data_IF_314825969046
#
_entry.id   IF_314825969046
#
_cell.length_a   1.000
_cell.length_b   1.000
_cell.length_c   1.000
_cell.angle_alpha   90.00
_cell.angle_beta   90.00
_cell.angle_gamma   90.00
#
_symmetry.space_group_name_H-M   'P 1'
#
loop_
_entity.id
_entity.type
_entity.pdbx_description
1 polymer ?
#
# COMPACT_ATOMS: atom_id res chain seq x y z
N UNK A 1 -1.75 -10.75 25.07
CA UNK A 1 -0.71 -10.83 25.69
C UNK A 1 0.54 -11.71 24.39
N UNK A 2 1.27 -10.84 24.29
CA UNK A 2 2.83 -11.15 23.42
C UNK A 2 4.41 -10.87 24.27
N UNK A 3 5.09 -11.52 23.49
CA UNK A 3 6.63 -11.96 24.51
C UNK A 3 7.10 -10.33 24.04
N UNK A 4 7.33 -10.39 25.22
CA UNK A 4 7.65 -9.03 25.34
C UNK A 4 9.47 -8.81 25.32
N UNK A 5 9.98 -9.97 25.03
CA UNK A 5 11.13 -9.86 24.85
C UNK A 5 11.61 -10.02 23.89
N UNK A 6 10.81 -10.21 22.44
CA UNK A 6 11.08 -9.81 21.15
C UNK A 6 10.35 -8.22 20.97
N UNK A 7 9.35 -8.21 21.89
CA UNK A 7 9.50 -6.73 21.90
C UNK A 7 10.71 -5.51 21.97
N UNK A 8 11.43 -5.95 22.98
CA UNK A 8 12.59 -5.20 23.10
C UNK A 8 14.35 -5.21 22.10
N UNK A 9 13.90 -6.63 21.65
CA UNK A 9 14.77 -7.11 20.88
C UNK A 9 14.34 -5.70 19.18
N UNK A 10 13.72 -5.72 18.68
CA UNK A 10 12.89 -4.87 17.71
C UNK A 10 12.97 -3.07 18.37
N UNK A 11 12.87 -3.05 19.68
CA UNK A 11 13.03 -1.80 19.74
C UNK A 11 14.54 -1.14 20.09
N UNK A 12 15.34 -2.16 20.34
CA UNK A 12 16.56 -2.00 20.31
C UNK A 12 17.38 -1.40 18.91
N UNK A 13 16.59 -2.23 17.72
CA UNK A 13 16.59 -1.82 16.16
C UNK A 13 16.45 -0.22 15.71
N UNK A 14 15.20 -0.42 16.44
CA UNK A 14 14.48 0.82 16.27
C UNK A 14 14.75 2.56 16.86
N UNK A 15 15.32 1.97 17.94
CA UNK A 15 16.40 3.06 18.19
C UNK A 15 17.64 3.58 17.23
N UNK A 16 17.92 2.09 17.53
CA UNK A 16 19.66 2.78 16.22
C UNK A 16 19.23 2.88 14.72
N UNK A 17 17.83 2.67 14.15
CA UNK A 17 17.56 3.26 12.78
C UNK A 17 16.82 5.02 13.24
N UNK A 18 16.37 4.97 14.03
CA UNK A 18 15.62 6.05 14.48
C UNK A 18 15.71 7.09 13.85
N UNK A 19 17.22 7.82 13.97
CA UNK A 19 17.54 9.12 13.24
C UNK A 19 17.85 9.06 12.20
N UNK A 20 18.26 8.26 11.97
CA UNK A 20 19.03 7.21 10.70
C UNK A 20 18.26 7.68 9.32
N UNK A 21 16.99 6.79 9.49
CA UNK A 21 15.82 6.54 8.84
C UNK A 21 14.44 6.89 9.36
N UNK A 22 14.34 6.53 10.18
CA UNK A 22 12.65 6.13 10.77
C UNK A 22 11.98 7.58 11.23
N UNK A 23 13.23 8.48 11.46
CA UNK A 23 12.38 9.49 12.10
C UNK A 23 11.37 10.78 10.66
N UNK A 24 12.79 10.77 10.06
CA UNK A 24 12.87 11.66 8.99
C UNK A 24 11.77 11.02 7.99
N UNK A 25 11.43 9.60 7.93
CA UNK A 25 10.66 9.39 6.99
C UNK A 25 9.42 9.38 7.64
N UNK A 26 8.76 8.77 8.86
CA UNK A 26 7.47 9.08 9.40
C UNK A 26 7.35 10.26 10.18
N UNK A 27 8.20 11.22 10.43
CA UNK A 27 8.08 12.31 11.12
C UNK A 27 6.56 13.28 11.05
N UNK A 28 6.00 12.67 9.88
CA UNK A 28 4.77 13.51 8.92
C UNK A 28 3.02 13.21 9.59
N UNK A 29 3.30 11.98 10.17
CA UNK A 29 2.40 11.57 11.49
C UNK A 29 2.01 12.24 12.64
N UNK A 30 2.67 12.76 13.26
CA UNK A 30 2.81 14.07 14.16
C UNK A 30 2.74 15.20 13.77
N UNK A 31 3.30 15.98 12.57
CA UNK A 31 3.21 16.84 11.97
C UNK A 31 1.30 16.90 11.71
N UNK A 32 0.87 15.91 11.16
CA UNK A 32 0.20 16.01 10.56
C UNK A 32 -1.34 16.02 11.36
N UNK A 33 -1.29 15.37 12.65
CA UNK A 33 -2.04 15.59 13.61
C UNK A 33 -2.08 16.48 14.67
N UNK A 34 -1.08 17.56 14.79
CA UNK A 34 -0.81 18.82 14.90
C UNK A 34 -1.62 20.04 14.20
N UNK A 35 -1.38 19.94 12.80
CA UNK A 35 -2.57 20.75 11.46
C UNK A 35 -3.41 20.17 11.72
N UNK A 36 -3.76 19.40 12.02
CA UNK A 36 -5.04 18.45 12.07
C UNK A 36 -5.89 19.23 13.29
N UNK A 37 -5.44 19.19 14.48
CA UNK A 37 -5.85 19.89 15.80
C UNK A 37 -6.17 20.92 15.41
N UNK A 38 -5.10 22.37 15.11
CA UNK A 38 -5.07 23.69 15.15
C UNK A 38 -5.94 24.02 14.28
N UNK A 39 -6.39 23.25 13.28
CA UNK A 39 -7.55 23.85 11.97
C UNK A 39 -8.71 22.97 11.83
N UNK A 40 -9.31 22.01 12.90
CA UNK A 40 -10.51 21.06 13.24
C UNK A 40 -11.26 22.18 13.92
N UNK A 41 -12.41 22.21 13.71
CA UNK A 41 -13.91 23.10 14.42
C UNK A 41 -15.20 22.13 13.43
N UNK A 42 -15.54 21.28 14.18
CA UNK A 42 -16.36 20.88 13.71
C UNK A 42 -18.23 21.53 13.57
N UNK A 43 -17.65 22.80 14.65
CA UNK A 43 -19.26 23.91 14.65
C UNK A 43 -18.71 25.22 13.76
N UNK A 44 -17.78 24.80 12.64
CA UNK A 44 -17.37 26.13 11.47
C UNK A 44 -18.69 26.02 10.88
N UNK A 45 -19.00 27.69 10.40
CA UNK A 45 -19.70 28.13 9.38
C UNK A 45 -19.28 27.55 7.95
N UNK A 46 -18.33 27.62 7.55
CA UNK A 46 -17.47 27.10 6.53
C UNK A 46 -17.14 25.15 6.67
N UNK A 47 -17.60 24.96 7.61
CA UNK A 47 -17.39 22.95 7.66
C UNK A 47 -16.29 22.68 6.64
N UNK A 48 -16.47 22.58 5.32
CA UNK A 48 -16.81 22.44 4.11
C UNK A 48 -14.79 22.56 3.93
N UNK A 49 -14.32 23.86 3.69
CA UNK A 49 -13.43 24.40 3.83
C UNK A 49 -12.77 24.44 5.14
N UNK A 50 -12.98 23.99 6.21
CA UNK A 50 -12.46 24.22 7.56
C UNK A 50 -11.85 21.88 7.21
N UNK A 51 -12.98 21.22 6.96
CA UNK A 51 -12.32 20.22 6.63
C UNK A 51 -11.66 20.08 5.60
N UNK A 52 -11.31 20.38 4.77
CA UNK A 52 -10.33 20.19 3.53
C UNK A 52 -9.17 20.81 4.23
N UNK A 53 -9.29 22.01 4.88
CA UNK A 53 -8.05 22.75 5.40
C UNK A 53 -7.19 21.46 6.12
N UNK A 54 -7.97 21.27 7.07
CA UNK A 54 -7.38 20.49 8.19
C UNK A 54 -6.98 19.01 7.75
N UNK A 55 -7.59 18.53 6.95
CA UNK A 55 -6.87 17.55 6.38
C UNK A 55 -5.98 17.58 4.64
N UNK A 56 -5.12 19.01 4.84
CA UNK A 56 -4.44 19.57 3.99
C UNK A 56 -2.57 18.38 3.93
N UNK A 57 -2.25 17.99 5.32
CA UNK A 57 -1.56 17.57 5.53
C UNK A 57 -1.15 16.18 5.56
N UNK A 58 -2.36 15.37 5.53
CA UNK A 58 -2.81 13.71 5.54
C UNK A 58 -2.20 13.31 4.37
N UNK A 59 -1.97 13.89 2.96
CA UNK A 59 -1.81 12.75 2.06
C UNK A 59 -0.56 11.76 2.07
N UNK A 60 0.30 11.35 2.91
CA UNK A 60 0.87 10.36 2.79
C UNK A 60 0.10 8.84 3.91
N UNK A 61 -1.32 9.46 4.40
CA UNK A 61 -2.08 8.71 5.39
C UNK A 61 -3.32 8.50 4.34
N UNK A 62 -4.44 9.62 4.12
CA UNK A 62 -5.17 9.47 3.45
C UNK A 62 -5.35 9.59 1.74
N UNK A 63 -4.39 9.62 1.11
CA UNK A 63 -3.68 10.37 -0.35
C UNK A 63 -2.61 8.86 -0.78
N UNK A 64 -3.43 8.07 -1.45
CA UNK A 64 -2.37 7.48 -2.50
C UNK A 64 -2.89 7.20 -4.49
N UNK A 65 -2.34 7.08 -5.57
CA UNK A 65 -2.82 7.25 -6.48
C UNK A 65 -3.96 6.46 -6.80
N UNK A 66 -4.56 5.65 -6.02
CA UNK A 66 -5.89 5.03 -6.58
C UNK A 66 -6.73 4.96 -5.40
N UNK A 67 -6.71 5.63 -4.61
CA UNK A 67 -6.98 5.34 -3.01
C UNK A 67 -6.79 7.06 -2.33
N UNK A 68 -8.38 7.73 -2.09
CA UNK A 68 -8.46 9.11 -2.01
C UNK A 68 -9.36 9.29 -1.11
N UNK A 69 -9.25 8.63 0.30
CA UNK A 69 -10.13 9.39 1.29
C UNK A 69 -10.10 10.51 1.02
N UNK A 70 -9.45 11.39 1.76
CA UNK A 70 -9.27 12.76 2.09
C UNK A 70 -10.22 13.53 1.12
N UNK A 71 -9.30 13.37 -0.51
CA UNK A 71 -10.03 13.74 -1.65
C UNK A 71 -11.53 13.52 -1.63
N UNK A 72 -12.10 12.43 -1.51
CA UNK A 72 -13.55 11.79 -1.60
C UNK A 72 -14.24 12.96 -0.25
N UNK A 73 -14.01 12.77 0.86
CA UNK A 73 -15.03 13.20 1.51
C UNK A 73 -15.45 14.53 1.99
N UNK A 74 -14.06 15.11 1.36
CA UNK A 74 -14.19 17.25 1.24
C UNK A 74 -14.76 16.93 0.34
N UNK A 75 -14.64 16.83 -1.02
CA UNK A 75 -16.10 17.14 -2.05
C UNK A 75 -17.13 16.58 -2.20
N UNK A 76 -17.72 15.86 -1.23
CA UNK A 76 -18.87 15.21 -0.51
C UNK A 76 -19.11 16.43 0.34
N UNK A 77 -18.53 17.19 1.41
CA UNK A 77 -18.80 18.10 2.37
C UNK A 77 -19.24 19.42 1.18
N UNK A 78 -18.04 19.87 0.32
CA UNK A 78 -18.64 20.35 -0.58
C UNK A 78 -20.29 20.50 -1.57
N UNK A 79 -20.76 19.22 -1.47
CA UNK A 79 -21.86 19.08 -2.03
C UNK A 79 -23.16 19.20 -1.00
N UNK A 80 -22.77 18.13 0.36
CA UNK A 80 -23.58 17.82 1.16
C UNK A 80 -22.90 18.14 2.79
N UNK A 81 -22.90 19.26 3.06
CA UNK A 81 -22.06 19.67 4.30
C UNK A 81 -22.34 19.46 5.34
N UNK A 82 -24.11 19.66 5.69
CA UNK A 82 -24.52 18.68 6.83
C UNK A 82 -24.32 17.65 6.92
N UNK A 83 -24.57 16.64 6.03
CA UNK A 83 -24.78 15.35 5.97
C UNK A 83 -23.19 14.82 6.35
N UNK A 84 -22.09 15.38 5.99
CA UNK A 84 -20.84 15.03 6.51
C UNK A 84 -20.56 15.29 7.94
N UNK A 85 -21.17 16.33 8.01
CA UNK A 85 -20.61 17.16 9.28
C UNK A 85 -21.64 16.17 10.38
N UNK A 86 -22.72 15.67 10.03
CA UNK A 86 -23.23 14.68 11.06
C UNK A 86 -22.39 13.40 11.19
N UNK A 87 -21.65 13.07 10.16
CA UNK A 87 -20.53 11.76 10.06
C UNK A 87 -19.83 11.77 10.91
N UNK A 88 -19.53 13.01 11.25
CA UNK A 88 -17.85 13.52 11.64
C UNK A 88 -18.48 13.58 13.18
N UNK A 89 -19.56 13.89 13.65
CA UNK A 89 -20.52 14.10 14.85
C UNK A 89 -20.28 12.48 15.37
N UNK A 90 -21.05 11.96 14.83
CA UNK A 90 -21.91 10.44 14.86
C UNK A 90 -20.54 9.93 15.30
N UNK A 91 -19.34 10.03 14.48
CA UNK A 91 -17.51 8.92 14.28
C UNK A 91 -17.11 9.30 15.42
N UNK A 92 -16.85 10.71 16.32
CA UNK A 92 -16.42 11.75 17.38
C UNK A 92 -17.39 11.04 18.39
N UNK A 93 -18.50 10.45 18.38
CA UNK A 93 -19.97 10.16 19.50
C UNK A 93 -19.55 9.21 20.55
N UNK A 94 -17.68 9.22 21.24
CA UNK A 94 -17.19 8.67 22.24
C UNK A 94 -18.05 7.75 23.22
N UNK A 95 -19.43 8.15 23.29
CA UNK A 95 -20.52 6.93 23.72
C UNK A 95 -21.41 6.09 23.10
N UNK A 96 -20.56 5.40 21.92
CA UNK A 96 -20.95 4.36 21.27
C UNK A 96 -19.79 3.55 20.80
N UNK A 97 -20.18 2.46 20.62
CA UNK A 97 -19.09 1.19 20.17
C UNK A 97 -18.08 1.95 19.48
N UNK A 98 -16.70 1.69 18.74
CA UNK A 98 -15.73 1.91 17.75
C UNK A 98 -16.41 1.63 16.71
N UNK A 99 -16.54 0.32 16.56
CA UNK A 99 -17.14 -0.14 15.63
C UNK A 99 -18.30 0.02 14.90
N UNK A 100 -19.52 0.84 15.47
CA UNK A 100 -20.96 0.51 15.61
C UNK A 100 -20.43 2.29 14.82
N UNK A 101 -19.70 3.22 15.02
CA UNK A 101 -19.21 4.95 14.51
C UNK A 101 -18.26 4.47 13.65
N UNK A 102 -17.39 3.85 13.28
CA UNK A 102 -17.03 3.46 11.87
C UNK A 102 -17.45 2.63 10.83
N UNK A 103 -18.42 1.63 11.15
CA UNK A 103 -19.61 1.04 10.19
C UNK A 103 -20.82 2.24 9.64
N UNK A 104 -21.00 2.80 11.07
CA UNK A 104 -22.02 3.93 10.13
C UNK A 104 -21.49 5.23 9.32
N UNK A 105 -20.14 5.23 9.93
CA UNK A 105 -19.44 6.87 8.95
C UNK A 105 -19.74 5.55 7.25
N UNK A 106 -19.07 4.56 7.20
CA UNK A 106 -19.13 3.65 5.95
C UNK A 106 -19.93 3.76 5.42
N UNK A 107 -21.21 3.15 5.64
CA UNK A 107 -22.51 3.11 5.44
C UNK A 107 -22.79 4.51 4.65
N UNK A 108 -22.75 5.61 5.36
CA UNK A 108 -23.59 6.90 4.98
C UNK A 108 -22.72 7.42 4.13
N UNK A 109 -21.05 7.28 3.90
CA UNK A 109 -20.42 7.11 2.66
C UNK A 109 -21.23 6.47 0.96
N UNK A 110 -21.37 5.36 1.60
CA UNK A 110 -22.04 4.29 0.17
C UNK A 110 -23.34 5.22 -0.41
N UNK A 111 -24.24 5.68 0.99
CA UNK A 111 -25.00 6.59 1.02
C UNK A 111 -24.75 7.61 0.05
N UNK A 112 -24.02 9.01 0.00
CA UNK A 112 -22.91 9.91 -0.31
C UNK A 112 -22.52 9.40 -1.94
N UNK A 113 -22.13 8.39 -1.92
CA UNK A 113 -21.32 7.55 -3.44
C UNK A 113 -22.97 7.57 -4.33
N UNK A 114 -23.69 6.74 -3.90
CA UNK A 114 -24.96 6.53 -4.57
C UNK A 114 -24.99 7.63 -5.28
N UNK A 115 -25.60 8.61 -4.34
CA UNK A 115 -26.27 10.14 -4.41
C UNK A 115 -25.08 11.28 -5.39
N UNK A 116 -24.32 11.26 -5.09
CA UNK A 116 -23.03 12.04 -5.30
C UNK A 116 -21.85 11.67 -6.52
N UNK A 117 -20.99 10.45 -6.10
CA UNK A 117 -20.41 10.04 -7.28
C UNK A 117 -20.07 10.15 -8.14
N UNK A 118 -20.81 10.20 -8.98
CA UNK A 118 -20.53 10.90 -10.67
C UNK A 118 -19.72 9.88 -11.48
N UNK A 119 -20.54 8.44 -11.05
CA UNK A 119 -19.39 6.81 -11.88
C UNK A 119 -18.68 6.53 -10.93
N UNK A 120 -18.17 7.10 -10.26
CA UNK A 120 -16.99 6.80 -8.99
C UNK A 120 -17.46 5.49 -8.76
N UNK A 121 -16.71 4.56 -8.83
CA UNK A 121 -16.76 2.79 -8.45
C UNK A 121 -16.84 2.76 -6.79
N UNK A 122 -16.19 3.81 -5.93
CA UNK A 122 -15.89 3.33 -4.52
C UNK A 122 -15.82 5.04 -3.65
N UNK A 123 -16.13 5.35 -2.46
CA UNK A 123 -15.73 6.54 -1.96
C UNK A 123 -14.79 6.12 -0.79
N UNK A 124 -13.89 5.24 -0.81
CA UNK A 124 -12.58 4.98 -0.06
C UNK A 124 -12.53 5.67 0.77
N UNK A 125 -13.60 5.68 1.81
CA UNK A 125 -13.53 5.63 3.60
C UNK A 125 -13.79 4.12 4.05
N UNK A 126 -12.75 3.39 4.04
CA UNK A 126 -12.37 2.13 4.69
C UNK A 126 -11.99 2.12 5.70
N UNK A 127 -11.77 0.69 6.38
CA UNK A 127 -11.32 1.16 8.36
C UNK A 127 -9.72 1.78 8.12
N UNK A 128 -9.25 1.69 7.47
CA UNK A 128 -7.73 2.77 7.58
C UNK A 128 -8.41 4.19 7.47
N UNK A 129 -9.20 4.53 6.81
CA UNK A 129 -9.20 6.01 6.43
C UNK A 129 -10.21 6.55 7.49
N UNK A 130 -11.13 5.92 8.16
CA UNK A 130 -12.29 6.37 9.20
C UNK A 130 -11.34 6.14 10.45
N UNK A 131 -10.65 4.77 10.76
CA UNK A 131 -9.88 4.94 12.08
C UNK A 131 -8.61 6.18 11.95
N UNK A 132 -7.76 6.87 11.17
CA UNK A 132 -7.34 8.04 10.59
C UNK A 132 -7.87 8.67 11.22
N UNK A 133 -9.09 9.01 10.78
CA UNK A 133 -9.68 10.49 11.28
C UNK A 133 -10.11 10.70 12.94
N UNK A 134 -10.10 9.57 13.32
CA UNK A 134 -10.71 9.04 14.87
C UNK A 134 -9.05 9.56 15.44
N UNK A 135 -8.08 8.70 15.06
CA UNK A 135 -6.83 9.25 15.65
C UNK A 135 -6.61 10.41 15.13
N UNK A 136 -6.41 11.33 14.45
CA UNK A 136 -6.01 12.67 13.83
C UNK A 136 -6.90 13.57 14.91
N UNK A 137 -8.67 12.60 15.70
CA UNK A 137 -9.39 13.60 16.45
C UNK A 137 -8.87 13.77 18.33
N UNK A 138 -8.82 12.32 18.21
CA UNK A 138 -7.93 11.79 19.67
C UNK A 138 -6.71 11.01 19.42
N UNK A 139 -5.72 11.60 19.02
CA UNK A 139 -4.38 10.88 18.76
C UNK A 139 -3.88 10.26 20.37
N UNK A 140 -4.17 10.57 21.21
CA UNK A 140 -4.17 10.13 22.48
C UNK A 140 -4.84 8.65 22.78
N UNK A 141 -6.15 8.64 22.55
CA UNK A 141 -6.82 7.14 22.48
C UNK A 141 -6.72 6.29 21.12
N UNK A 142 -6.69 6.76 20.38
CA UNK A 142 -6.86 5.53 19.01
C UNK A 142 -5.97 5.46 17.87
N UNK A 143 -5.58 4.59 17.42
CA UNK A 143 -4.28 4.47 16.47
C UNK A 143 -4.99 4.33 14.62
N UNK A 144 -4.15 4.14 13.76
CA UNK A 144 -4.42 3.85 12.63
C UNK A 144 -3.94 2.67 12.57
N UNK A 145 -5.27 2.09 12.06
CA UNK A 145 -6.10 0.80 11.58
C UNK A 145 -5.36 0.50 10.67
N UNK A 146 -4.62 -0.98 10.37
CA UNK A 146 -4.24 -1.39 9.07
C UNK A 146 -4.28 -3.16 9.56
N UNK A 147 -5.04 -3.62 8.64
CA UNK A 147 -5.75 -5.22 9.30
C UNK A 147 -3.95 -6.23 8.99
N UNK A 148 -3.48 -5.85 7.60
CA UNK A 148 -2.01 -6.38 7.48
C UNK A 148 -1.27 -6.36 8.28
N UNK A 149 -0.85 -4.99 8.31
CA UNK A 149 0.46 -4.28 9.39
C UNK A 149 0.10 -4.97 11.27
N UNK A 150 -1.32 -5.32 11.67
CA UNK A 150 -1.11 -5.55 13.01
C UNK A 150 -1.55 -6.73 12.88
N UNK A 151 -1.86 -7.95 11.78
CA UNK A 151 -1.43 -9.15 11.91
C UNK A 151 0.27 -9.23 11.43
N UNK A 152 0.68 -9.18 10.75
CA UNK A 152 2.43 -8.99 10.89
C UNK A 152 2.67 -8.90 12.31
N UNK A 153 2.81 -7.79 13.22
CA UNK A 153 2.95 -7.26 14.44
C UNK A 153 2.66 -8.66 15.36
N UNK A 154 1.17 -8.96 15.41
CA UNK A 154 0.97 -9.87 16.29
C UNK A 154 1.70 -11.11 15.77
N UNK A 155 1.80 -11.79 14.95
CA UNK A 155 2.69 -12.69 14.03
C UNK A 155 4.22 -12.57 14.91
N UNK A 156 4.88 -11.43 14.77
CA UNK A 156 6.22 -11.12 14.89
C UNK A 156 6.32 -11.05 16.33
N UNK A 157 5.47 -10.53 17.17
CA UNK A 157 5.17 -10.43 18.72
C UNK A 157 4.81 -11.93 19.53
N UNK A 158 4.55 -12.99 18.79
CA UNK A 158 4.24 -14.30 19.05
C UNK A 158 2.69 -13.65 20.13
N UNK A 159 2.04 -13.06 19.61
CA UNK A 159 1.16 -12.17 20.15
C UNK A 159 -0.22 -13.35 20.28
N UNK A 160 -0.75 -13.10 21.67
CA UNK A 160 -2.16 -14.36 21.82
C UNK A 160 -3.21 -13.34 20.72
N UNK A 161 -2.92 -12.76 20.74
CA UNK A 161 -4.02 -11.37 19.43
C UNK A 161 -4.28 -12.30 18.16
N UNK A 162 -5.73 -12.63 17.71
CA UNK A 162 -5.47 -12.94 16.26
C UNK A 162 -6.52 -12.30 15.11
N UNK A 163 -6.34 -11.94 14.34
CA UNK A 163 -6.90 -11.09 13.69
C UNK A 163 -7.11 -11.54 12.05
N UNK A 164 -8.89 -12.08 11.89
CA UNK A 164 -9.01 -12.44 10.74
C UNK A 164 -9.28 -11.74 9.49
N UNK A 165 -9.27 -12.39 8.05
CA UNK A 165 -10.79 -10.97 7.24
C UNK A 165 -11.83 -11.57 7.55
N UNK A 166 -12.65 -10.31 7.52
CA UNK A 166 -13.94 -10.45 7.52
C UNK A 166 -14.50 -10.25 8.78
N UNK A 167 -13.44 -10.13 10.01
CA UNK A 167 -14.09 -10.05 11.45
C UNK A 167 -14.07 -9.16 12.04
N UNK A 168 -14.22 -7.93 11.24
CA UNK A 168 -13.92 -6.14 11.50
C UNK A 168 -14.38 -6.11 13.05
N UNK A 169 -15.40 -5.85 13.36
CA UNK A 169 -15.51 -5.73 14.98
C UNK A 169 -14.91 -6.46 16.10
N UNK A 170 -14.46 -7.69 16.01
CA UNK A 170 -13.38 -8.10 16.81
C UNK A 170 -11.87 -7.59 16.71
N UNK A 171 -11.94 -7.32 15.34
CA UNK A 171 -10.38 -7.16 14.77
C UNK A 171 -9.79 -5.69 15.34
N UNK A 172 -10.61 -4.64 15.24
CA UNK A 172 -10.47 -3.70 16.04
C UNK A 172 -10.78 -3.45 17.47
N UNK A 173 -11.39 -4.18 18.03
CA UNK A 173 -11.48 -4.08 19.61
C UNK A 173 -9.90 -4.79 19.92
N UNK A 174 -10.08 -5.92 19.85
CA UNK A 174 -8.29 -6.95 19.59
C UNK A 174 -7.50 -5.90 19.13
N UNK A 175 -7.37 -5.16 18.68
CA UNK A 175 -6.45 -4.16 18.01
C UNK A 175 -6.12 -3.11 18.89
N UNK A 176 -7.15 -2.49 19.44
CA UNK A 176 -7.00 -1.36 20.12
C UNK A 176 -6.18 -1.89 21.88
N UNK A 177 -6.83 -3.33 22.16
CA UNK A 177 -6.27 -3.93 23.38
C UNK A 177 -4.63 -3.82 22.96
N UNK A 178 -4.81 -4.91 21.95
CA UNK A 178 -2.80 -4.92 21.56
C UNK A 178 -1.90 -4.21 21.70
N UNK A 179 -2.71 -3.29 20.98
CA UNK A 179 -2.04 -1.94 20.83
C UNK A 179 -1.70 -1.19 22.19
N UNK A 180 -2.76 -0.86 22.44
CA UNK A 180 -2.47 -0.55 24.39
C UNK A 180 -1.90 -1.05 24.79
N UNK A 181 -2.06 -2.64 24.85
CA UNK A 181 -0.69 -3.58 25.76
C UNK A 181 0.93 -2.79 25.36
N UNK A 182 1.16 -3.07 23.79
CA UNK A 182 2.36 -2.60 23.44
C UNK A 182 2.80 -0.86 23.80
N UNK A 183 1.74 0.05 23.83
CA UNK A 183 2.19 1.50 23.97
C UNK A 183 2.36 1.42 25.58
N UNK A 184 2.05 0.31 26.38
CA UNK A 184 2.19 0.40 28.17
C UNK A 184 3.40 -0.63 28.21
N UNK A 185 3.80 -0.74 27.33
CA UNK A 185 5.47 -1.61 26.86
C UNK A 185 6.67 -0.78 26.58
N UNK A 186 5.94 0.20 25.64
CA UNK A 186 6.89 1.11 25.32
C UNK A 186 6.88 2.32 26.03
N UNK A 187 6.05 2.75 26.99
CA UNK A 187 6.36 4.03 27.93
C UNK A 187 7.18 3.41 29.02
N UNK A 188 7.54 2.54 28.88
CA UNK A 188 9.02 2.17 30.28
C UNK A 188 10.08 2.15 29.52
N UNK A 189 10.39 2.21 28.23
CA UNK A 189 11.93 2.43 27.82
C UNK A 189 12.41 4.05 27.63
N UNK A 190 12.63 4.42 28.91
CA UNK A 190 13.32 5.57 28.92
C UNK A 190 13.82 6.32 28.10
N UNK A 191 14.98 5.19 27.26
CA UNK A 191 15.34 5.99 26.00
C UNK A 191 15.01 5.97 24.91
N UNK A 192 13.83 5.33 24.64
CA UNK A 192 13.44 5.61 23.36
C UNK A 192 12.58 6.65 23.10
N UNK A 193 11.53 6.83 25.00
CA UNK A 193 10.92 8.27 25.34
C UNK A 193 11.98 9.24 25.15
N UNK A 194 13.13 9.40 25.90
CA UNK A 194 14.13 10.35 25.56
C UNK A 194 14.11 10.67 23.95
N UNK A 195 14.96 10.13 23.26
CA UNK A 195 15.26 9.68 21.83
C UNK A 195 13.78 10.35 21.19
N UNK A 196 12.60 10.30 21.28
CA UNK A 196 11.78 10.41 21.19
C UNK A 196 11.38 11.96 21.15
N UNK A 197 11.39 12.66 22.42
CA UNK A 197 10.79 13.44 22.86
C UNK A 197 12.03 14.79 22.24
N UNK A 198 13.45 14.27 22.24
CA UNK A 198 14.27 15.12 21.56
C UNK A 198 14.07 16.09 20.35
N UNK A 199 13.19 15.04 19.45
CA UNK A 199 13.18 15.40 18.08
C UNK A 199 11.41 15.96 17.73
N UNK A 200 10.34 15.99 19.76
CA UNK A 200 9.56 16.92 18.74
C UNK A 200 9.54 18.11 18.78
N UNK A 201 8.73 19.12 17.95
CA UNK A 201 9.16 20.42 17.71
C UNK A 201 7.58 20.52 17.68
N UNK A 202 7.65 22.44 18.06
CA UNK A 202 6.59 22.90 17.55
C UNK A 202 5.10 22.74 16.45
N UNK A 203 6.10 21.77 15.75
CA UNK A 203 5.13 21.67 14.48
C UNK A 203 5.16 20.12 14.70
N UNK A 204 4.92 19.47 15.38
CA UNK A 204 4.33 18.28 15.83
C UNK A 204 3.44 18.17 16.88
N UNK A 205 2.66 17.32 17.05
CA UNK A 205 1.63 16.79 18.38
C UNK A 205 2.69 16.18 19.23
N UNK A 206 2.54 16.59 20.77
CA UNK A 206 3.36 16.15 21.64
C UNK A 206 3.08 14.56 22.18
N UNK A 207 2.40 14.42 21.64
CA UNK A 207 2.02 12.81 21.33
C UNK A 207 2.60 12.24 23.17
N UNK A 208 2.12 12.74 24.27
CA UNK A 208 2.51 12.47 25.93
C UNK A 208 1.66 11.25 26.28
N UNK A 209 1.03 10.33 25.54
CA UNK A 209 0.10 9.27 25.34
C UNK A 209 1.13 8.21 24.89
N UNK A 210 1.92 8.32 23.73
CA UNK A 210 2.70 7.61 23.15
C UNK A 210 2.29 6.80 21.99
N UNK A 211 1.26 7.18 21.77
CA UNK A 211 0.27 6.57 21.02
C UNK A 211 0.32 6.42 19.03
N UNK A 212 0.80 7.62 18.89
CA UNK A 212 1.30 7.67 17.68
C UNK A 212 2.85 7.27 17.47
N UNK A 213 4.07 7.06 18.33
CA UNK A 213 4.99 6.69 18.54
C UNK A 213 4.69 4.93 18.74
N UNK A 214 3.58 4.66 19.01
CA UNK A 214 3.02 3.30 19.08
C UNK A 214 3.10 2.71 18.36
N UNK A 215 2.22 3.44 17.65
CA UNK A 215 1.49 2.94 15.66
C UNK A 215 2.86 2.92 15.24
N UNK A 216 3.66 3.85 14.99
CA UNK A 216 4.86 3.87 14.37
C UNK A 216 5.94 2.90 14.59
N UNK A 217 6.02 2.33 15.48
CA UNK A 217 6.88 1.54 16.05
C UNK A 217 5.96 -0.18 15.20
N UNK A 218 4.82 -0.31 15.40
CA UNK A 218 4.19 -1.64 15.26
C UNK A 218 4.22 -1.63 13.25
N UNK A 219 4.15 0.00 12.58
CA UNK A 219 4.36 -0.33 11.48
C UNK A 219 5.99 -0.73 11.31
N UNK A 220 6.89 -0.01 11.83
CA UNK A 220 8.43 -0.82 11.68
C UNK A 220 8.59 -1.79 11.88
N UNK A 221 7.66 -2.55 13.04
CA UNK A 221 8.07 -3.99 13.31
C UNK A 221 6.89 -4.32 11.43
N UNK A 222 6.03 -4.04 11.25
CA UNK A 222 5.63 -4.57 9.99
C UNK A 222 6.78 -5.14 8.89
N UNK A 223 7.07 -3.83 8.50
CA UNK A 223 8.66 -3.73 8.06
C UNK A 223 9.52 -4.55 7.94
N UNK A 224 9.92 -4.25 9.17
CA UNK A 224 10.96 -5.42 9.57
C UNK A 224 11.12 -7.01 9.77
N UNK A 225 9.60 -7.21 9.47
CA UNK A 225 8.93 -8.52 9.07
C UNK A 225 8.85 -9.29 7.96
N UNK A 226 8.97 -8.22 7.32
CA UNK A 226 9.35 -8.39 5.51
C UNK A 226 10.66 -8.42 5.23
N UNK A 227 11.48 -7.83 5.83
CA UNK A 227 13.12 -7.99 5.59
C UNK A 227 13.48 -9.12 6.46
N UNK A 228 13.44 -9.46 7.27
CA UNK A 228 13.83 -10.27 8.17
C UNK A 228 13.14 -11.88 7.55
N UNK A 229 12.39 -11.78 7.41
CA UNK A 229 11.59 -12.99 6.68
C UNK A 229 11.87 -13.45 5.31
N UNK A 230 12.99 -12.18 4.42
CA UNK A 230 13.89 -12.12 3.07
C UNK A 230 14.94 -12.54 3.90
N UNK A 231 15.70 -12.06 4.70
CA UNK A 231 17.10 -12.82 4.91
C UNK A 231 17.00 -14.16 5.60
N UNK A 232 16.16 -14.85 6.63
CA UNK A 232 16.13 -16.01 7.38
C UNK A 232 15.87 -17.23 6.00
N UNK A 233 15.40 -16.17 4.75
CA UNK A 233 14.96 -17.17 3.89
C UNK A 233 16.19 -16.82 2.17
N UNK A 234 17.28 -16.60 2.95
CA UNK A 234 18.26 -16.63 2.06
C UNK A 234 19.66 -16.97 2.69
N UNK A 235 19.65 -16.77 4.10
CA UNK A 235 20.14 -17.96 4.97
C UNK A 235 20.18 -19.18 4.65
N UNK A 236 18.67 -20.07 5.21
CA UNK A 236 18.21 -20.89 4.75
C UNK A 236 18.52 -21.80 3.40
N UNK A 237 18.89 -20.72 2.14
CA UNK A 237 19.24 -21.48 0.95
C UNK A 237 20.93 -21.46 1.05
N UNK A 238 21.35 -21.13 1.71
CA UNK A 238 22.79 -21.07 1.76
C UNK A 238 23.56 -22.47 2.60
N UNK A 239 22.75 -23.05 3.84
CA UNK A 239 22.55 -23.72 4.38
C UNK A 239 22.07 -25.16 3.56
N UNK A 240 20.93 -25.26 2.95
CA UNK A 240 21.13 -25.85 1.89
C UNK A 240 21.79 -26.31 0.63
N UNK A 241 22.59 -25.69 0.49
CA UNK A 241 23.87 -25.91 -0.53
C UNK A 241 25.36 -27.13 0.00
N UNK A 242 25.21 -27.03 1.48
CA UNK A 242 26.34 -27.85 1.99
C UNK A 242 26.16 -29.18 2.40
N UNK A 243 24.89 -30.18 2.15
CA UNK A 243 24.14 -31.47 2.73
C UNK A 243 23.36 -32.27 2.05
N UNK A 244 23.97 -32.98 0.84
CA UNK A 244 23.30 -33.79 0.23
C UNK A 244 23.47 -34.89 0.61
N UNK A 245 22.90 -36.12 1.41
CA UNK A 245 22.63 -37.52 1.13
C UNK A 245 21.46 -37.84 2.32
N UNK A 246 20.68 -38.47 1.16
CA UNK A 246 19.62 -39.63 2.38
C UNK A 246 18.61 -39.01 3.70
N UNK A 247 17.59 -38.73 3.78
CA UNK A 247 16.62 -39.36 4.28
C UNK A 247 15.15 -39.08 4.22
N UNK A 248 13.88 -39.66 3.73
CA UNK A 248 12.56 -39.19 3.64
C UNK A 248 12.39 -38.83 5.20
N UNK A 249 11.47 -37.85 5.12
CA UNK A 249 10.38 -37.12 5.94
C UNK A 249 9.51 -35.90 5.68
N UNK A 250 8.16 -36.12 6.08
CA UNK A 250 7.09 -35.60 5.81
C UNK A 250 7.59 -33.86 6.14
N UNK A 251 6.64 -33.01 5.18
CA UNK A 251 6.51 -31.34 4.92
C UNK A 251 5.11 -31.11 5.92
N UNK A 252 5.60 -30.76 6.95
CA UNK A 252 4.52 -29.87 7.68
C UNK A 252 4.25 -28.66 7.01
N UNK A 253 2.77 -28.51 6.28
CA UNK A 253 2.98 -27.44 5.89
C UNK A 253 2.13 -26.27 6.59
N UNK A 254 2.92 -24.96 5.84
CA UNK A 254 2.41 -23.78 6.87
C UNK A 254 0.41 -23.45 6.53
N UNK A 255 0.11 -23.22 8.17
CA UNK A 255 -1.41 -22.67 7.74
C UNK A 255 -2.25 -22.18 6.63
N UNK A 256 -3.00 -22.65 5.48
CA UNK A 256 -3.71 -21.92 4.61
C UNK A 256 -4.26 -20.95 4.61
N UNK A 257 -3.93 -20.01 4.18
CA UNK A 257 -4.82 -18.06 3.74
C UNK A 257 -6.23 -18.73 3.30
N UNK A 258 -7.21 -18.07 3.93
CA UNK A 258 -8.43 -17.73 3.20
C UNK A 258 -8.37 -18.23 1.48
N UNK A 259 -8.70 -18.94 1.03
CA UNK A 259 -8.44 -19.74 -0.48
C UNK A 259 -9.25 -18.31 -1.57
N UNK A 260 -7.71 -17.13 -1.56
CA UNK A 260 -7.33 -16.57 -2.78
C UNK A 260 -6.81 -17.16 -4.16
N UNK A 261 -7.24 -18.50 -3.56
CA UNK A 261 -6.07 -19.03 -4.85
C UNK A 261 -7.23 -18.58 -6.11
N UNK A 262 -6.44 -18.74 -7.31
CA UNK A 262 -7.12 -18.10 -8.34
C UNK A 262 -6.42 -19.32 -9.05
N UNK A 263 -6.95 -20.35 -9.86
CA UNK A 263 -6.62 -20.80 -11.05
C UNK A 263 -7.01 -20.83 -12.66
N UNK A 264 -6.27 -21.42 -13.36
CA UNK A 264 -6.57 -21.79 -14.68
C UNK A 264 -8.01 -21.70 -14.99
N UNK A 265 -8.47 -22.56 -14.07
CA UNK A 265 -10.42 -22.84 -14.40
C UNK A 265 -10.46 -21.81 -13.75
N UNK A 266 -10.60 -20.90 -12.67
CA UNK A 266 -11.14 -19.83 -12.52
C UNK A 266 -11.17 -18.81 -13.33
N UNK A 267 -9.96 -18.46 -14.72
CA UNK A 267 -10.16 -17.54 -15.69
C UNK A 267 -10.90 -18.29 -16.70
N UNK A 268 -10.99 -19.42 -17.06
CA UNK A 268 -11.51 -19.85 -18.27
C UNK A 268 -13.53 -20.10 -18.03
N UNK A 269 -13.69 -19.77 -16.45
CA UNK A 269 -15.16 -19.53 -16.22
C UNK A 269 -15.57 -17.45 -16.34
N UNK A 270 -14.46 -17.38 -16.18
CA UNK A 270 -14.76 -15.73 -15.54
C UNK A 270 -14.21 -14.86 -17.27
N UNK A 271 -13.44 -15.64 -18.20
CA UNK A 271 -13.13 -14.75 -18.97
C UNK A 271 -13.62 -15.60 -20.54
N UNK A 272 -13.95 -14.74 -21.47
CA UNK A 272 -14.54 -15.85 -22.70
C UNK A 272 -13.24 -15.72 -23.38
N UNK A 273 -13.07 -17.15 -23.11
CA UNK A 273 -11.62 -17.77 -23.79
C UNK A 273 -11.40 -19.20 -24.16
N UNK A 274 -11.01 -18.96 -24.90
CA UNK A 274 -10.88 -20.88 -25.18
C UNK A 274 -9.49 -21.46 -24.26
N UNK A 275 -9.54 -22.92 -24.38
CA UNK A 275 -8.04 -23.25 -23.32
C UNK A 275 -7.29 -22.83 -23.92
N UNK A 276 -7.15 -23.10 -25.39
CA UNK A 276 -6.12 -23.38 -25.96
C UNK A 276 -5.55 -22.01 -26.70
N UNK A 277 -6.42 -20.65 -26.58
CA UNK A 277 -5.87 -19.32 -26.45
C UNK A 277 -5.52 -18.74 -25.51
N UNK A 278 -5.99 -19.50 -24.00
CA UNK A 278 -5.47 -18.74 -22.38
C UNK A 278 -3.67 -19.54 -22.31
N UNK A 279 -3.83 -20.78 -23.06
CA UNK A 279 -2.59 -21.89 -22.73
C UNK A 279 -1.50 -21.28 -23.64
N UNK A 280 -2.03 -20.47 -24.99
CA UNK A 280 -0.66 -19.90 -25.77
C UNK A 280 -0.55 -18.50 -25.25
N UNK A 281 -1.35 -17.56 -25.03
CA UNK A 281 -1.53 -16.20 -24.08
C UNK A 281 -0.54 -16.51 -22.96
N UNK A 282 -0.56 -17.14 -21.97
CA UNK A 282 0.30 -17.41 -20.67
C UNK A 282 1.13 -18.17 -20.83
N UNK A 283 1.63 -18.83 -21.89
CA UNK A 283 3.25 -19.52 -22.60
C UNK A 283 3.61 -18.32 -23.15
N UNK A 284 3.23 -17.39 -23.60
CA UNK A 284 3.85 -16.22 -24.53
C UNK A 284 4.23 -15.32 -23.34
N UNK A 285 3.65 -14.92 -22.44
CA UNK A 285 4.02 -13.96 -21.05
C UNK A 285 4.80 -14.51 -20.41
N UNK A 286 4.80 -15.99 -20.13
CA UNK A 286 5.21 -16.57 -19.26
C UNK A 286 7.46 -16.48 -20.20
N UNK A 287 7.71 -16.84 -21.08
CA UNK A 287 8.74 -16.71 -22.21
C UNK A 287 8.95 -15.51 -22.16
N UNK A 288 8.23 -14.69 -22.93
CA UNK A 288 8.32 -13.36 -23.03
C UNK A 288 8.60 -12.29 -22.33
N UNK A 289 8.29 -12.14 -21.15
CA UNK A 289 7.68 -11.46 -20.29
C UNK A 289 7.11 -10.50 -20.48
N UNK A 290 6.77 -9.97 -21.52
CA UNK A 290 5.91 -8.96 -22.11
C UNK A 290 4.97 -9.16 -23.04
N UNK A 291 3.63 -8.86 -23.04
CA UNK A 291 2.67 -9.00 -23.90
C UNK A 291 2.00 -7.91 -24.40
N UNK A 292 1.03 -7.65 -25.65
CA UNK A 292 -0.17 -6.57 -26.15
C UNK A 292 -0.84 -7.43 -26.17
N UNK A 293 -2.19 -6.77 -25.36
CA UNK A 293 -3.56 -7.45 -25.84
C UNK A 293 -3.98 -6.50 -26.77
N UNK A 294 -4.22 -6.82 -27.83
CA UNK A 294 -5.16 -5.87 -28.78
C UNK A 294 -6.19 -6.23 -29.27
N UNK A 295 -7.68 -5.79 -29.55
CA UNK A 295 -8.87 -5.53 -29.67
C UNK A 295 -9.59 -4.08 -29.68
N UNK A 296 -10.73 -4.63 -30.44
CA UNK A 296 -11.61 -3.55 -30.31
C UNK A 296 -12.22 -2.38 -28.37
N UNK A 297 -11.90 -1.88 -28.25
CA UNK A 297 -12.71 -1.04 -27.39
C UNK A 297 -14.14 -2.01 -26.66
N UNK A 298 -13.84 -2.09 -25.45
CA UNK A 298 -15.01 -2.20 -24.75
C UNK A 298 -14.76 -4.40 -24.41
N UNK A 299 -14.52 -4.74 -25.14
CA UNK A 299 -14.13 -6.39 -25.72
C UNK A 299 -13.63 -6.94 -24.24
N UNK A 300 -13.28 -6.47 -22.71
CA UNK A 300 -12.86 -6.48 -21.55
C UNK A 300 -11.44 -7.12 -21.59
N UNK A 301 -10.59 -6.25 -22.73
CA UNK A 301 -9.08 -6.63 -22.30
C UNK A 301 -7.79 -6.43 -21.00
N UNK A 302 -8.81 -5.16 -19.92
CA UNK A 302 -8.71 -5.05 -18.83
C UNK A 302 -9.06 -6.03 -17.85
N UNK A 303 -10.28 -6.69 -17.94
CA UNK A 303 -10.44 -7.34 -17.07
C UNK A 303 -9.61 -8.49 -17.37
N UNK A 304 -9.80 -9.38 -18.71
CA UNK A 304 -8.79 -10.65 -18.63
C UNK A 304 -7.41 -10.16 -18.36
N UNK A 305 -6.59 -9.10 -18.84
CA UNK A 305 -5.18 -8.67 -18.59
C UNK A 305 -5.23 -9.33 -16.75
N UNK A 306 -5.99 -8.54 -15.50
CA UNK A 306 -6.21 -8.71 -14.51
C UNK A 306 -6.15 -10.04 -13.71
N UNK A 307 -7.20 -11.06 -14.91
CA UNK A 307 -7.93 -12.02 -14.44
C UNK A 307 -6.40 -13.24 -15.07
N UNK A 308 -5.31 -12.71 -15.99
CA UNK A 308 -4.65 -13.91 -16.63
C UNK A 308 -3.40 -13.57 -15.51
N UNK A 309 -2.87 -11.94 -14.89
CA UNK A 309 -1.93 -12.06 -14.07
C UNK A 309 -2.56 -13.36 -12.50
N UNK A 310 -3.78 -12.98 -12.08
CA UNK A 310 -3.86 -13.72 -10.89
C UNK A 310 -3.97 -15.47 -11.51
N UNK A 311 -4.58 -15.70 -12.49
CA UNK A 311 -4.45 -16.87 -13.29
C UNK A 311 -2.65 -17.73 -13.08
N UNK A 312 -1.77 -16.94 -13.29
CA UNK A 312 -0.19 -16.80 -13.54
C UNK A 312 0.24 -17.10 -11.96
N UNK A 313 -0.12 -16.22 -11.13
CA UNK A 313 -0.04 -16.03 -9.76
C UNK A 313 -0.40 -16.97 -8.80
N UNK A 314 -1.62 -17.95 -9.58
CA UNK A 314 -1.66 -19.08 -8.86
C UNK A 314 -3.19 -18.30 -7.41
N UNK A 315 -3.02 -16.89 -7.17
CA UNK A 315 -4.27 -16.34 -5.96
C UNK A 315 -4.31 -15.19 -6.62
N UNK A 316 -5.29 -14.31 -6.29
CA UNK A 316 -5.83 -13.08 -6.37
C UNK A 316 -4.61 -12.10 -5.15
N UNK A 317 -3.83 -11.34 -5.76
CA UNK A 317 -2.81 -10.48 -5.06
C UNK A 317 -3.00 -9.24 -5.76
N UNK A 318 -3.77 -8.25 -5.16
CA UNK A 318 -3.52 -6.70 -6.07
C UNK A 318 -2.10 -6.11 -5.85
N UNK A 319 -1.75 -6.14 -4.98
CA UNK A 319 -0.49 -5.86 -4.34
C UNK A 319 0.80 -6.25 -5.00
N UNK A 320 0.42 -7.40 -5.75
CA UNK A 320 1.42 -7.87 -7.03
C UNK A 320 1.04 -7.12 -8.30
N UNK A 321 0.33 -6.36 -8.89
CA UNK A 321 -0.71 -5.59 -10.08
C UNK A 321 -0.26 -4.15 -9.59
N UNK A 322 0.67 -3.64 -10.84
CA UNK A 322 0.40 -2.15 -10.66
C UNK A 322 -0.74 -1.58 -11.73
N UNK A 323 -1.20 -0.68 -12.03
CA UNK A 323 -2.26 -0.61 -13.36
C UNK A 323 -2.01 1.03 -13.76
N UNK A 324 -1.62 1.38 -15.02
CA UNK A 324 -1.42 2.84 -15.51
C UNK A 324 -2.36 2.76 -17.08
N UNK A 325 -2.46 4.03 -17.65
CA UNK A 325 -3.01 3.86 -18.70
C UNK A 325 -2.28 5.16 -19.13
N UNK A 326 -1.51 5.05 -20.44
CA UNK A 326 -0.93 6.00 -20.91
C UNK A 326 -1.27 6.77 -21.94
N UNK A 327 -0.93 7.81 -21.55
CA UNK A 327 -1.67 9.22 -22.87
C UNK A 327 -0.21 9.95 -23.30
N UNK A 328 -0.46 10.58 -24.38
CA UNK A 328 0.42 11.36 -25.43
C UNK A 328 1.53 11.90 -24.37
N UNK A 329 1.12 12.87 -22.78
CA UNK A 329 1.96 13.60 -22.77
C UNK A 329 2.62 12.59 -21.37
N UNK A 330 2.58 11.12 -21.08
CA UNK A 330 3.18 10.55 -20.54
C UNK A 330 4.99 10.31 -20.36
N UNK A 331 5.50 10.40 -19.70
CA UNK A 331 6.81 11.15 -19.97
C UNK A 331 7.95 9.93 -18.94
N UNK A 332 9.23 9.70 -19.27
CA UNK A 332 9.95 9.34 -18.27
C UNK A 332 10.11 9.55 -16.95
N UNK A 333 10.02 10.88 -16.90
CA UNK A 333 9.85 11.49 -15.27
C UNK A 333 8.54 11.05 -14.66
N UNK A 334 7.69 10.88 -15.35
CA UNK A 334 6.64 10.45 -14.40
C UNK A 334 6.53 8.70 -14.37
N UNK A 335 7.07 7.91 -15.10
CA UNK A 335 7.58 6.28 -15.48
C UNK A 335 8.68 6.28 -14.51
N UNK A 336 10.01 6.04 -14.37
CA UNK A 336 11.06 5.97 -13.59
C UNK A 336 11.78 7.07 -13.04
N UNK A 337 11.94 8.29 -13.24
CA UNK A 337 12.05 9.51 -12.18
C UNK A 337 12.60 10.88 -12.96
N UNK A 338 12.37 11.88 -12.50
CA UNK A 338 12.65 12.94 -12.92
C UNK A 338 12.61 14.07 -11.56
N UNK A 339 13.41 15.27 -12.02
CA UNK A 339 13.04 16.65 -11.05
C UNK A 339 12.04 16.90 -11.02
N UNK A 340 11.42 17.15 -9.95
CA UNK A 340 10.19 17.90 -9.80
C UNK A 340 10.53 19.29 -8.87
N UNK A 341 9.93 20.69 -8.80
CA UNK A 341 10.11 21.59 -8.01
C UNK A 341 9.95 20.95 -6.84
N UNK A 342 10.58 21.62 -5.57
CA UNK A 342 10.16 21.53 -4.28
C UNK A 342 10.77 22.27 -3.81
N UNK A 343 9.88 23.59 -2.79
CA UNK A 343 10.28 24.72 -2.43
C UNK A 343 11.16 25.83 -3.21
N UNK A 344 12.14 26.49 -2.73
CA UNK A 344 13.23 26.99 -3.56
C UNK A 344 14.00 26.15 -4.44
N UNK A 345 14.07 24.59 -5.06
CA UNK A 345 14.78 24.09 -5.56
C UNK A 345 14.40 22.51 -6.27
N UNK A 346 14.65 21.95 -6.50
CA UNK A 346 14.39 20.80 -7.33
C UNK A 346 14.86 19.54 -6.43
N UNK A 347 13.94 18.45 -6.84
CA UNK A 347 13.99 17.25 -5.96
C UNK A 347 13.83 15.88 -6.83
N UNK A 348 14.73 14.88 -6.83
CA UNK A 348 14.85 13.98 -7.86
C UNK A 348 13.39 12.76 -7.02
N UNK A 349 12.42 12.68 -7.85
CA UNK A 349 11.51 12.08 -7.76
C UNK A 349 11.64 10.62 -8.26
N UNK A 350 10.73 9.38 -7.81
CA UNK A 350 10.92 8.04 -8.38
C UNK A 350 9.43 7.92 -9.19
N UNK A 351 9.46 7.46 -10.49
CA UNK A 351 8.31 7.71 -10.88
C UNK A 351 7.92 5.70 -10.76
N UNK A 352 6.55 5.40 -11.18
CA UNK A 352 5.44 4.34 -10.68
C UNK A 352 6.27 3.15 -11.01
N UNK A 353 7.21 3.09 -12.41
CA UNK A 353 7.80 1.82 -12.88
C UNK A 353 9.08 1.69 -11.96
N UNK A 354 9.59 2.43 -11.35
CA UNK A 354 10.95 2.04 -10.65
C UNK A 354 10.45 1.65 -9.47
N UNK A 355 9.62 2.56 -8.79
CA UNK A 355 9.14 1.90 -7.56
C UNK A 355 8.42 0.32 -7.15
N UNK A 356 7.87 0.33 -8.87
CA UNK A 356 7.21 -1.00 -9.02
C UNK A 356 8.35 -1.85 -8.77
N UNK A 357 9.44 -1.82 -10.11
CA UNK A 357 10.41 -3.01 -10.31
C UNK A 357 10.97 -2.94 -8.32
N UNK A 358 11.09 -1.86 -8.29
CA UNK A 358 11.82 -1.82 -6.25
C UNK A 358 11.08 -2.95 -4.96
N UNK A 359 10.05 -2.78 -5.66
CA UNK A 359 8.63 -3.78 -5.15
C UNK A 359 9.21 -5.55 -5.33
N UNK A 360 9.20 -5.52 -7.02
CA UNK A 360 9.09 -6.84 -7.01
C UNK A 360 10.61 -7.20 -6.67
N UNK A 361 11.68 -6.63 -6.72
CA UNK A 361 12.72 -7.21 -6.45
C UNK A 361 13.14 -7.34 -5.10
N UNK A 362 12.31 -6.85 -4.10
CA UNK A 362 12.11 -7.57 -2.18
C UNK A 362 11.75 -8.62 -2.88
N UNK A 363 10.76 -9.27 -3.81
CA UNK A 363 10.19 -10.37 -2.88
C UNK A 363 10.31 -11.24 -4.55
N UNK A 364 11.89 -12.08 -5.41
CA UNK A 364 12.37 -12.11 -6.93
C UNK A 364 11.49 -13.71 -6.60
N UNK A 365 10.76 -14.53 -5.91
CA UNK A 365 10.29 -15.88 -6.72
C UNK A 365 8.43 -15.09 -6.98
N UNK A 366 8.32 -14.20 -6.47
CA UNK A 366 6.44 -14.07 -7.31
C UNK A 366 6.85 -13.52 -7.90
N UNK A 367 5.85 -13.93 -8.84
CA UNK A 367 5.16 -12.98 -10.22
C UNK A 367 4.87 -11.77 -10.46
N UNK A 368 4.53 -10.78 -10.94
CA UNK A 368 4.69 -9.06 -10.70
C UNK A 368 3.90 -8.70 -11.95
N UNK A 369 3.03 -8.30 -12.04
CA UNK A 369 2.51 -7.68 -13.35
C UNK A 369 2.10 -6.23 -13.23
N UNK A 370 2.98 -5.53 -14.48
CA UNK A 370 2.70 -4.39 -14.41
C UNK A 370 1.35 -4.08 -15.82
N UNK A 371 0.50 -3.61 -15.75
CA UNK A 371 -0.46 -3.73 -16.73
C UNK A 371 -0.49 -2.08 -16.90
N UNK A 372 -0.71 -1.78 -18.55
CA UNK A 372 -0.66 -0.99 -19.45
C UNK A 372 -1.74 -0.55 -19.68
N UNK A 373 -2.83 -0.04 -19.73
CA UNK A 373 -4.22 0.45 -20.75
C UNK A 373 -3.22 1.66 -21.73
N UNK A 374 -4.02 1.54 -22.84
CA UNK A 374 -3.68 2.28 -23.93
C UNK A 374 -2.21 2.62 -24.07
N UNK A 375 -1.46 1.49 -23.94
CA UNK A 375 -0.11 1.38 -24.68
C UNK A 375 0.73 2.24 -25.70
N UNK A 376 -0.17 2.28 -26.61
CA UNK A 376 -0.27 2.63 -28.11
C UNK A 376 -0.10 4.25 -27.87
N UNK A 377 -1.14 4.88 -27.11
CA UNK A 377 -1.24 6.32 -26.38
C UNK A 377 0.00 7.38 -26.36
N UNK A 378 1.29 6.59 -25.81
CA UNK A 378 2.58 7.17 -25.10
C UNK A 378 3.22 6.94 -26.20
N UNK A 379 4.43 7.99 -26.27
CA UNK A 379 5.71 7.41 -27.50
C UNK A 379 6.92 6.69 -26.32
N UNK A 380 6.59 5.62 -26.65
CA UNK A 380 7.19 4.16 -25.87
C UNK A 380 9.01 4.72 -25.64
N UNK A 381 9.76 4.76 -27.07
CA UNK A 381 10.82 5.12 -26.68
C UNK A 381 11.16 6.26 -26.09
N UNK A 382 10.39 6.79 -25.86
CA UNK A 382 10.78 8.35 -24.91
C UNK A 382 10.28 7.63 -23.23
N UNK A 383 9.35 6.88 -22.87
CA UNK A 383 8.76 6.94 -21.56
C UNK A 383 9.56 5.84 -21.02
N UNK A 384 10.37 4.84 -21.81
CA UNK A 384 10.96 3.57 -21.11
C UNK A 384 12.34 4.03 -21.34
N UNK A 385 12.84 5.32 -22.33
CA UNK A 385 14.12 5.45 -22.18
C UNK A 385 15.41 4.14 -22.48
N UNK A 386 16.48 4.15 -21.26
CA UNK A 386 17.56 3.08 -21.07
C UNK A 386 16.90 1.82 -20.84
N UNK A 387 15.49 1.45 -20.57
CA UNK A 387 14.82 0.80 -19.57
C UNK A 387 14.24 0.07 -20.91
N UNK A 388 14.22 0.33 -22.16
CA UNK A 388 13.40 -0.41 -23.55
C UNK A 388 14.17 -2.03 -23.74
N UNK A 389 15.52 -1.73 -23.23
CA UNK A 389 16.16 -3.29 -23.71
C UNK A 389 16.40 -3.85 -22.44
N UNK A 390 16.22 -3.44 -21.02
CA UNK A 390 15.94 -4.50 -20.18
C UNK A 390 14.86 -4.88 -19.71
N UNK A 391 13.48 -4.39 -20.41
CA UNK A 391 12.48 -5.10 -20.40
C UNK A 391 12.17 -5.77 -21.31
N UNK A 392 13.28 -6.79 -22.32
CA UNK A 392 13.43 -7.77 -22.97
C UNK A 392 14.23 -8.89 -21.81
N UNK A 393 13.23 -10.25 -22.07
CA UNK A 393 13.24 -11.20 -21.43
C UNK A 393 14.66 -11.71 -20.51
N UNK A 394 15.43 -11.64 -21.83
CA UNK A 394 17.32 -12.19 -21.83
C UNK A 394 17.96 -10.83 -20.95
N UNK A 395 17.32 -9.73 -21.05
CA UNK A 395 18.12 -8.47 -20.35
C UNK A 395 17.23 -8.20 -18.64
N UNK A 396 16.46 -8.71 -18.24
CA UNK A 396 16.07 -8.95 -16.97
C UNK A 396 17.04 -8.97 -15.92
N UNK A 397 17.05 -8.36 -14.77
CA UNK A 397 18.44 -8.44 -13.99
C UNK A 397 19.35 -8.21 -14.14
N UNK A 398 19.75 -7.55 -15.23
CA UNK A 398 20.99 -6.62 -15.78
C UNK A 398 20.53 -5.04 -15.78
N UNK A 399 22.00 -4.89 -15.33
CA UNK A 399 22.07 -3.25 -15.00
C UNK A 399 21.98 -2.46 -16.16
N UNK A 400 21.24 -1.21 -15.79
CA UNK A 400 21.96 -0.29 -16.88
C UNK A 400 22.63 1.13 -15.51
N UNK A 401 22.98 1.99 -15.91
CA UNK A 401 23.22 3.07 -15.23
C UNK A 401 21.79 4.20 -16.10
N UNK A 402 21.50 4.37 -14.93
CA UNK A 402 20.20 5.62 -15.11
C UNK A 402 20.87 7.55 -15.28
N UNK A 403 20.51 7.58 -16.56
CA UNK A 403 20.67 9.43 -16.56
C UNK A 403 20.79 9.92 -15.58
N UNK A 404 19.76 9.90 -14.55
CA UNK A 404 19.55 11.54 -13.78
C UNK A 404 20.36 11.23 -12.34
N UNK A 405 20.38 9.75 -12.44
CA UNK A 405 21.36 10.00 -10.87
C UNK A 405 23.12 9.31 -11.04
N UNK A 406 22.86 8.48 -11.91
CA UNK A 406 24.21 7.49 -12.17
C UNK A 406 23.74 6.14 -11.50
N UNK A 407 22.75 5.84 -10.65
CA UNK A 407 22.64 5.00 -10.18
C UNK A 407 22.40 3.42 -10.70
N UNK A 408 22.81 2.50 -10.38
CA UNK A 408 22.71 1.09 -11.63
C UNK A 408 21.17 0.86 -10.86
N UNK A 409 19.96 0.24 -12.43
CA UNK A 409 18.89 -0.17 -12.10
C UNK A 409 18.56 -2.06 -12.70
N UNK A 410 17.93 -2.32 -12.66
CA UNK A 410 17.56 -3.44 -13.40
C UNK A 410 16.02 -3.80 -13.34
N UNK A 411 15.16 -4.77 -14.11
CA UNK A 411 13.72 -4.97 -14.13
C UNK A 411 14.12 -6.55 -13.59
N UNK A 412 13.26 -6.75 -12.68
CA UNK A 412 13.35 -8.15 -12.07
C UNK A 412 12.64 -8.95 -12.96
N UNK A 413 13.26 -10.13 -13.06
CA UNK A 413 13.44 -11.13 -13.94
C UNK A 413 11.55 -11.85 -13.88
N UNK A 414 10.61 -12.03 -12.68
CA UNK A 414 9.82 -11.96 -12.89
C UNK A 414 8.93 -10.92 -12.57
N UNK A 415 9.31 -9.93 -13.38
CA UNK A 415 8.31 -8.36 -13.74
C UNK A 415 7.59 -8.97 -14.89
N UNK A 416 6.44 -9.20 -15.12
CA UNK A 416 5.61 -9.20 -16.27
C UNK A 416 4.81 -7.97 -16.76
N UNK A 417 5.03 -7.44 -17.92
CA UNK A 417 4.19 -6.03 -18.44
C UNK A 417 3.19 -6.52 -19.52
N UNK A 418 2.15 -6.12 -19.07
CA UNK A 418 0.66 -6.53 -20.03
C UNK A 418 0.32 -5.36 -20.78
N UNK A 419 0.60 -4.77 -21.82
CA UNK A 419 0.28 -3.80 -22.68
C UNK A 419 -1.41 -4.18 -23.36
N UNK A 420 -2.05 -3.03 -23.35
CA UNK A 420 -3.34 -2.75 -23.89
C UNK A 420 -3.19 -1.99 -24.63
N UNK A 421 -3.86 -2.20 -25.95
CA UNK A 421 -4.14 -1.33 -27.00
C UNK A 421 -5.26 -1.61 -28.12
N UNK A 422 -6.30 0.10 -28.03
CA UNK A 422 -7.53 -0.55 -28.85
C UNK A 422 -6.77 -0.33 -30.77
N UNK A 423 -7.67 -1.23 -31.39
CA UNK A 423 -7.29 -1.31 -32.70
C UNK A 423 -8.17 -0.04 -33.79
N UNK A 424 -8.99 0.67 -32.69
CA UNK A 424 -9.53 1.68 -33.77
C UNK A 424 -8.56 2.62 -33.47
N UNK A 425 -7.86 2.65 -32.41
CA UNK A 425 -6.64 3.88 -32.70
C UNK A 425 -5.61 3.77 -33.74
N UNK A 426 -5.67 4.50 -34.78
CA UNK A 426 -5.01 4.64 -35.58
C UNK A 426 -3.55 5.65 -35.80
N UNK A 427 -3.69 6.26 -34.49
CA UNK A 427 -2.72 7.24 -34.77
C UNK A 427 -1.00 7.52 -34.29
N UNK A 428 -1.00 6.06 -34.05
CA UNK A 428 0.82 5.55 -34.17
C UNK A 428 1.46 4.60 -34.62
N UNK A 429 0.73 3.89 -35.91
CA UNK A 429 1.49 3.05 -36.95
C UNK A 429 2.79 3.57 -37.28
#
# INVERSE_FOLDING_TARGET
MFNKQILKEVLTEYKENFLKTQWNNEKYKWEAVKYFQDNWNINADNFAEMLKKSLSKTKNLLASVNNFPAGMITKFAEIACEEVRAMFIELYDESKDIYERISSFKQKSDILLEKYGNGAARHYQNESAVSTYLWLKYPDRYYIYKLNEVKSVSEWLESSYTFKNNSYADNIRSFLSFYNEICAEISKDGELINLFSSQITENCYPDTEYRTLTADVGFFISKYVNKKRFSESLENQEELIENHESEKNEIIEPPLKPDNKYTKEDFLKEVYMTEAKYNRLSAVLMKKKNIILQGAPGVGKTFAAKRLAYSVMGEKDDERIEFIQFHQNYSYEDFMMGYKPSGDGFELKYGIFYKFCRKAAENPDKDYFFIIDEINRGNMSKIFGELLMLIEADYRDKKATLAYNGQEFSVPKRLHIIGMMNTADRSLA
#
